data_IF_087035812384
#
_entry.id   IF_087035812384
#
_cell.length_a   1.000
_cell.length_b   1.000
_cell.length_c   1.000
_cell.angle_alpha   90.00
_cell.angle_beta   90.00
_cell.angle_gamma   90.00
#
_symmetry.space_group_name_H-M   'P 1'
#
loop_
_entity.id
_entity.type
_entity.pdbx_description
1 polymer ?
#
# COMPACT_ATOMS: atom_id res chain seq x y z
N UNK A 1 -2.42 -24.97 -37.00
CA UNK A 1 -1.85 -23.56 -36.86
C UNK A 1 -2.82 -22.89 -35.90
N UNK A 2 -4.25 -22.17 -36.63
CA UNK A 2 -5.16 -22.05 -35.69
C UNK A 2 -5.51 -22.63 -34.23
N UNK A 3 -5.85 -24.16 -33.69
CA UNK A 3 -5.99 -24.86 -32.86
C UNK A 3 -5.21 -24.50 -31.68
N UNK A 4 -3.45 -24.59 -31.69
CA UNK A 4 -2.73 -24.04 -30.71
C UNK A 4 -2.72 -22.63 -30.35
N UNK A 5 -3.85 -21.90 -31.00
CA UNK A 5 -3.85 -20.38 -31.04
C UNK A 5 -4.97 -20.55 -29.60
N UNK A 6 -5.59 -20.99 -30.19
CA UNK A 6 -6.76 -21.34 -29.06
C UNK A 6 -6.45 -22.41 -27.70
N UNK A 7 -5.70 -22.83 -27.72
CA UNK A 7 -5.34 -23.96 -26.84
C UNK A 7 -4.51 -23.26 -25.35
N UNK A 8 -3.50 -21.95 -26.13
CA UNK A 8 -2.48 -21.40 -25.89
C UNK A 8 -3.55 -20.27 -24.99
N UNK A 9 -4.63 -19.51 -25.83
CA UNK A 9 -5.19 -18.80 -25.08
C UNK A 9 -6.05 -19.20 -23.66
N UNK A 10 -6.80 -20.32 -23.87
CA UNK A 10 -7.65 -20.79 -22.68
C UNK A 10 -6.36 -21.30 -21.83
N UNK A 11 -5.14 -21.90 -21.96
CA UNK A 11 -4.24 -22.37 -20.79
C UNK A 11 -4.09 -21.05 -19.90
N UNK A 12 -3.63 -19.97 -20.56
CA UNK A 12 -3.23 -18.49 -19.90
C UNK A 12 -4.68 -17.69 -19.33
N UNK A 13 -5.58 -18.33 -19.90
CA UNK A 13 -7.02 -17.92 -19.65
C UNK A 13 -7.22 -18.68 -18.13
N UNK A 14 -6.84 -20.05 -18.28
CA UNK A 14 -7.16 -20.81 -16.70
C UNK A 14 -5.59 -20.96 -15.83
N UNK A 15 -4.75 -20.25 -16.05
CA UNK A 15 -4.06 -20.02 -15.14
C UNK A 15 -4.43 -19.51 -13.50
N UNK A 16 -4.89 -20.39 -12.75
CA UNK A 16 -5.79 -20.45 -11.71
C UNK A 16 -6.47 -18.70 -11.38
N UNK A 17 -7.21 -18.50 -11.64
CA UNK A 17 -7.81 -16.61 -11.49
C UNK A 17 -7.56 -16.87 -10.00
N UNK A 18 -7.54 -17.71 -8.85
CA UNK A 18 -7.99 -17.75 -7.64
C UNK A 18 -6.40 -17.86 -7.10
N UNK A 19 -5.37 -18.30 -7.37
CA UNK A 19 -3.73 -18.22 -7.22
C UNK A 19 -3.27 -17.05 -7.94
N UNK A 20 -3.40 -16.16 -8.96
CA UNK A 20 -3.71 -14.91 -9.56
C UNK A 20 -4.09 -14.18 -8.24
N UNK A 21 -5.25 -14.18 -8.02
CA UNK A 21 -5.61 -13.14 -6.97
C UNK A 21 -4.89 -13.15 -5.34
N UNK A 22 -4.54 -14.38 -4.70
CA UNK A 22 -4.03 -14.81 -3.96
C UNK A 22 -2.61 -14.37 -3.98
N UNK A 23 -2.36 -14.48 -4.95
CA UNK A 23 -0.67 -13.81 -5.53
C UNK A 23 -0.86 -11.73 -4.91
N UNK A 24 -1.28 -11.45 -5.93
CA UNK A 24 -2.35 -9.62 -5.69
C UNK A 24 -2.27 -9.49 -4.30
N UNK A 25 -3.23 -10.36 -3.29
CA UNK A 25 -3.79 -10.14 -1.87
C UNK A 25 -1.98 -10.50 -1.01
N UNK A 26 -1.22 -11.09 -1.86
CA UNK A 26 0.01 -11.73 -0.58
C UNK A 26 1.03 -10.22 -1.24
N UNK A 27 0.82 -9.75 -2.54
CA UNK A 27 1.93 -8.51 -3.00
C UNK A 27 0.87 -7.35 -2.32
N UNK A 28 0.00 -6.64 -2.46
CA UNK A 28 -0.37 -5.96 -1.76
C UNK A 28 0.26 -6.12 -0.47
N UNK A 29 -0.25 -7.11 0.45
CA UNK A 29 0.06 -6.85 2.15
C UNK A 29 1.40 -6.88 2.39
N UNK A 30 2.15 -7.15 1.38
CA UNK A 30 3.79 -7.07 1.57
C UNK A 30 4.19 -5.47 1.26
N UNK A 31 3.65 -4.55 0.32
CA UNK A 31 3.80 -3.26 -0.13
C UNK A 31 3.17 -2.78 1.17
N UNK A 32 2.05 -3.13 1.92
CA UNK A 32 1.61 -2.08 3.18
C UNK A 32 2.31 -2.59 4.43
N UNK A 33 2.61 -4.04 4.52
CA UNK A 33 3.92 -3.76 5.55
C UNK A 33 5.32 -3.33 5.43
N UNK A 34 5.72 -3.48 4.06
CA UNK A 34 6.99 -2.74 3.93
C UNK A 34 7.21 -1.26 4.19
N UNK A 35 6.01 -0.79 3.68
CA UNK A 35 5.85 0.52 3.90
C UNK A 35 5.78 1.26 5.60
N UNK A 36 4.84 0.69 6.59
CA UNK A 36 4.82 0.45 8.20
C UNK A 36 6.12 0.61 8.40
N UNK A 37 6.92 -0.21 8.19
CA UNK A 37 8.24 -0.88 8.82
C UNK A 37 9.38 0.02 8.35
N UNK A 38 9.17 0.49 7.05
CA UNK A 38 10.08 1.64 6.75
C UNK A 38 10.12 2.86 7.65
N UNK A 39 8.43 2.99 7.93
CA UNK A 39 7.95 4.51 9.15
C UNK A 39 8.58 4.22 10.15
N UNK A 40 8.11 2.91 10.68
CA UNK A 40 8.85 2.79 11.88
C UNK A 40 10.75 2.63 12.11
N UNK A 41 11.30 2.10 10.47
CA UNK A 41 12.80 2.47 11.20
C UNK A 41 12.91 3.94 10.77
N UNK A 42 12.15 5.05 10.03
CA UNK A 42 13.17 6.13 9.85
C UNK A 42 12.56 7.07 11.26
N UNK A 43 11.26 6.50 11.79
CA UNK A 43 10.84 7.27 13.58
C UNK A 43 12.35 7.10 14.29
N UNK A 44 12.28 5.87 14.07
CA UNK A 44 13.59 5.44 15.26
C UNK A 44 15.01 5.88 14.55
N UNK A 45 15.31 6.30 13.42
CA UNK A 45 16.84 7.23 12.94
C UNK A 45 16.45 8.70 13.84
N UNK A 46 15.29 9.27 13.43
CA UNK A 46 14.59 10.36 14.05
C UNK A 46 14.45 10.78 15.41
N UNK A 47 14.17 10.05 16.55
CA UNK A 47 14.57 9.44 18.10
C UNK A 47 15.82 9.88 17.96
N UNK A 48 17.00 9.04 17.53
CA UNK A 48 18.01 8.79 17.24
C UNK A 48 18.68 10.35 17.62
N UNK A 49 18.39 10.38 16.16
CA UNK A 49 19.26 12.05 15.89
C UNK A 49 18.68 13.14 16.95
N UNK A 50 17.57 13.35 17.19
CA UNK A 50 17.06 13.96 18.33
C UNK A 50 17.15 14.08 19.64
N UNK A 51 17.96 12.71 20.15
CA UNK A 51 18.26 12.53 21.52
C UNK A 51 20.23 12.92 21.28
N UNK A 52 20.79 12.71 19.95
CA UNK A 52 21.98 13.08 20.05
C UNK A 52 21.92 14.79 19.66
N UNK A 53 21.32 15.25 19.30
CA UNK A 53 21.20 16.99 19.30
C UNK A 53 20.97 17.72 20.98
N UNK A 54 20.26 17.06 21.71
CA UNK A 54 20.24 17.50 23.03
C UNK A 54 22.14 17.28 23.86
N UNK A 55 22.95 16.49 23.19
CA UNK A 55 24.35 16.87 23.44
C UNK A 55 25.13 18.32 22.84
N UNK A 56 24.58 18.47 21.07
CA UNK A 56 25.18 18.93 20.19
C UNK A 56 24.51 20.26 19.89
N UNK A 57 23.62 20.67 20.61
CA UNK A 57 22.49 21.42 20.01
C UNK A 57 22.82 22.82 19.23
N UNK A 58 23.96 23.02 18.96
CA UNK A 58 24.75 23.97 17.98
C UNK A 58 24.84 23.30 16.70
N UNK A 59 25.18 22.11 16.38
CA UNK A 59 25.35 21.32 15.11
C UNK A 59 24.11 21.21 13.97
N UNK A 60 24.24 22.48 13.28
CA UNK A 60 23.64 22.81 12.13
C UNK A 60 22.93 21.83 11.06
N UNK A 61 23.97 20.67 11.10
CA UNK A 61 24.06 19.40 10.11
C UNK A 61 22.73 18.84 10.62
N UNK A 62 22.85 18.33 11.39
CA UNK A 62 22.45 17.73 12.39
C UNK A 62 20.57 17.79 12.82
N UNK A 63 20.47 19.24 13.06
CA UNK A 63 19.45 20.11 12.72
C UNK A 63 18.69 19.53 11.44
N UNK A 64 19.02 20.10 10.39
CA UNK A 64 18.60 19.99 9.10
C UNK A 64 18.42 19.19 8.88
N UNK A 65 19.64 17.93 8.84
CA UNK A 65 19.32 16.60 8.81
C UNK A 65 17.78 16.06 9.05
N UNK A 66 17.78 16.16 10.66
CA UNK A 66 16.51 15.65 11.38
C UNK A 66 14.78 16.71 10.87
N UNK A 67 15.06 17.65 10.23
CA UNK A 67 14.31 18.34 9.28
C UNK A 67 13.88 17.67 8.57
N UNK A 68 14.79 17.32 7.54
CA UNK A 68 14.50 16.86 6.57
C UNK A 68 14.20 15.59 6.28
N UNK A 69 14.44 14.45 7.68
CA UNK A 69 13.90 13.66 7.59
C UNK A 69 12.34 13.28 8.01
N UNK A 70 11.80 14.29 8.98
CA UNK A 70 10.89 14.51 9.27
C UNK A 70 9.97 15.15 7.75
N UNK A 71 10.58 15.39 6.91
CA UNK A 71 9.76 16.45 6.05
C UNK A 71 9.40 14.92 4.98
N UNK A 72 10.19 14.20 4.97
CA UNK A 72 10.28 13.33 4.62
C UNK A 72 9.30 12.08 4.83
N UNK A 73 9.35 11.86 6.22
CA UNK A 73 8.20 11.08 6.78
C UNK A 73 6.82 11.34 6.77
N UNK A 74 6.41 12.79 6.63
CA UNK A 74 5.10 13.22 7.32
C UNK A 74 4.99 13.99 6.02
N UNK A 75 5.59 14.54 5.09
CA UNK A 75 4.96 14.58 3.56
C UNK A 75 4.13 13.52 2.80
N UNK A 76 3.06 13.06 3.01
CA UNK A 76 2.95 11.88 2.27
C UNK A 76 2.25 12.25 0.82
N UNK A 77 2.22 13.71 0.59
CA UNK A 77 2.37 13.72 -1.13
C UNK A 77 3.13 13.04 -2.09
N UNK A 78 4.44 12.89 -1.92
CA UNK A 78 5.16 12.31 -2.70
C UNK A 78 5.30 10.56 -2.19
N UNK A 79 4.40 10.08 -1.93
CA UNK A 79 4.40 8.42 -1.45
C UNK A 79 3.94 7.94 -2.41
N UNK A 80 4.61 6.93 -2.84
CA UNK A 80 3.86 6.06 -4.42
C UNK A 80 2.86 5.35 -4.49
N UNK A 81 2.17 5.20 -2.94
CA UNK A 81 0.68 4.74 -2.15
C UNK A 81 -0.37 5.44 -2.33
N UNK A 82 0.10 6.98 -2.10
CA UNK A 82 -0.80 8.02 -2.46
C UNK A 82 -0.78 8.46 -3.87
N UNK A 83 0.10 8.00 -4.82
CA UNK A 83 0.36 8.27 -6.14
C UNK A 83 -1.08 7.04 -6.85
N UNK A 84 -0.48 6.32 -6.46
CA UNK A 84 -1.78 4.74 -7.24
C UNK A 84 -2.75 5.08 -6.75
N UNK A 85 -3.50 5.49 -5.49
CA UNK A 85 -4.67 6.11 -4.98
C UNK A 85 -5.52 6.95 -5.83
N UNK A 86 -4.34 7.95 -6.20
CA UNK A 86 -4.99 9.28 -6.82
C UNK A 86 -5.55 8.78 -8.09
N UNK A 87 -5.12 7.41 -9.29
CA UNK A 87 -5.39 6.86 -10.12
C UNK A 87 -6.12 6.01 -10.54
N UNK A 88 -6.62 5.54 -8.75
CA UNK A 88 -7.59 4.64 -9.00
C UNK A 88 -8.71 5.19 -8.66
N UNK A 89 -9.82 3.96 -8.97
CA UNK A 89 -11.46 4.49 -8.86
C UNK A 89 -11.40 5.47 -7.61
N UNK A 90 -12.39 6.43 -7.23
CA UNK A 90 -12.73 6.76 -6.06
C UNK A 90 -12.68 5.71 -4.89
N UNK A 91 -14.18 4.78 -5.47
CA UNK A 91 -14.41 3.78 -4.51
C UNK A 91 -13.53 2.46 -4.56
N UNK A 92 -12.45 2.56 -5.11
CA UNK A 92 -11.34 1.13 -5.11
C UNK A 92 -10.54 1.88 -4.00
N UNK A 93 -10.34 3.47 -4.18
CA UNK A 93 -9.05 3.88 -3.39
C UNK A 93 -9.42 3.96 -1.82
N UNK A 94 -10.59 4.67 -1.72
CA UNK A 94 -11.76 4.32 -0.54
C UNK A 94 -11.50 2.99 0.03
N UNK A 95 -11.75 2.23 -0.34
CA UNK A 95 -11.88 0.88 -0.10
C UNK A 95 -10.39 -0.06 0.19
N UNK A 96 -9.28 0.24 -0.07
CA UNK A 96 -7.76 0.56 -0.09
C UNK A 96 -7.18 1.27 1.27
N UNK A 97 -7.96 2.56 1.02
CA UNK A 97 -7.32 3.57 2.29
C UNK A 97 -8.33 2.85 3.38
N UNK A 98 -9.18 2.36 3.57
CA UNK A 98 -9.89 1.72 4.84
C UNK A 98 -9.49 0.62 4.92
N UNK A 99 -8.99 -0.54 4.08
CA UNK A 99 -8.34 -1.84 4.06
C UNK A 99 -6.85 -1.91 4.92
N UNK A 100 -6.20 -0.85 4.60
CA UNK A 100 -4.69 -0.97 4.61
C UNK A 100 -3.94 0.39 5.05
N UNK A 101 -4.34 1.12 4.93
CA UNK A 101 -4.10 2.82 5.92
C UNK A 101 -4.55 2.91 6.59
N UNK A 102 -6.42 3.23 6.72
CA UNK A 102 -6.60 3.71 8.39
C UNK A 102 -6.74 2.85 9.23
N UNK A 103 -5.84 3.46 10.43
CA UNK A 103 -5.76 3.12 11.62
C UNK A 103 -6.97 2.17 12.45
N UNK A 104 -7.61 3.13 12.28
CA UNK A 104 -9.44 2.77 13.03
C UNK A 104 -10.33 1.56 12.58
N UNK A 105 -9.98 1.32 11.04
CA UNK A 105 -10.19 0.29 10.22
C UNK A 105 -9.62 -0.83 10.39
N UNK A 106 -8.51 -0.60 9.65
CA UNK A 106 -7.36 -1.80 9.61
C UNK A 106 -7.39 -2.94 9.81
N UNK A 107 -7.23 -2.76 11.25
CA UNK A 107 -7.19 -4.03 12.27
C UNK A 107 -8.44 -4.45 12.70
N UNK A 108 -9.26 -3.88 12.16
CA UNK A 108 -10.73 -3.98 13.22
C UNK A 108 -11.58 -4.91 12.56
N UNK A 109 -11.81 -6.27 12.90
CA UNK A 109 -12.78 -6.83 12.10
C UNK A 109 -14.72 -6.38 11.58
N UNK A 110 -14.85 -6.45 10.57
CA UNK A 110 -16.13 -6.26 10.36
C UNK A 110 -16.69 -5.01 10.49
N UNK A 111 -15.59 -3.88 10.01
CA UNK A 111 -16.01 -2.55 9.92
C UNK A 111 -16.96 -2.30 8.91
N UNK A 112 -16.88 -2.90 8.16
CA UNK A 112 -17.28 -2.59 6.61
C UNK A 112 -19.08 -2.83 6.67
N UNK A 113 -19.20 -3.33 7.84
CA UNK A 113 -20.52 -3.92 7.61
C UNK A 113 -21.83 -2.74 8.36
N UNK A 114 -21.31 -1.30 8.47
CA UNK A 114 -21.68 -0.26 8.53
C UNK A 114 -21.74 0.67 6.78
N UNK A 115 -21.75 -0.13 6.32
CA UNK A 115 -21.70 0.48 4.72
C UNK A 115 -21.90 -0.69 3.49
N UNK A 116 -21.67 -1.86 3.94
CA UNK A 116 -21.69 -3.16 3.14
C UNK A 116 -22.40 -4.44 3.44
N UNK A 117 -23.05 -4.94 2.64
CA UNK A 117 -22.46 -6.58 2.69
C UNK A 117 -21.43 -7.45 2.93
N UNK A 118 -20.89 -8.59 3.73
CA UNK A 118 -20.03 -9.07 3.65
C UNK A 118 -19.86 -9.41 2.29
N UNK A 119 -20.73 -10.04 1.01
CA UNK A 119 -20.73 -10.44 -0.02
C UNK A 119 -20.15 -9.46 -1.05
N UNK A 120 -20.70 -8.15 -0.75
CA UNK A 120 -20.58 -7.02 -1.34
C UNK A 120 -19.36 -6.51 -0.94
N UNK A 121 -18.65 -6.07 0.16
CA UNK A 121 -17.75 -6.22 0.36
C UNK A 121 -16.59 -6.66 0.29
N UNK A 122 -16.25 -8.04 0.34
CA UNK A 122 -15.61 -8.99 -0.41
C UNK A 122 -15.35 -9.01 -2.21
N UNK A 123 -16.63 -8.53 -2.95
CA UNK A 123 -16.66 -8.34 -4.30
C UNK A 123 -16.05 -7.12 -4.62
N UNK A 124 -16.31 -5.80 -4.22
CA UNK A 124 -15.61 -4.50 -3.98
C UNK A 124 -13.93 -4.64 -3.70
N UNK A 125 -13.60 -5.16 -2.42
CA UNK A 125 -12.32 -5.28 -1.80
C UNK A 125 -11.03 -6.14 -2.82
N UNK A 126 -12.03 -7.28 -3.39
CA UNK A 126 -11.37 -7.74 -4.81
C UNK A 126 -11.21 -6.78 -5.80
N UNK A 127 -11.96 -6.18 -5.98
CA UNK A 127 -11.75 -5.33 -7.46
C UNK A 127 -10.41 -4.33 -7.15
N UNK A 128 -10.78 -3.52 -5.81
CA UNK A 128 -9.77 -2.59 -5.27
C UNK A 128 -8.46 -3.34 -5.51
N UNK A 129 -8.49 -4.22 -4.98
CA UNK A 129 -6.61 -4.93 -5.01
C UNK A 129 -6.33 -5.03 -6.25
N UNK A 130 -6.84 -5.95 -7.07
CA UNK A 130 -6.77 -5.75 -8.44
C UNK A 130 -6.00 -4.65 -9.29
N UNK A 131 -7.17 -3.79 -9.00
CA UNK A 131 -6.50 -2.35 -9.87
C UNK A 131 -5.48 -1.73 -9.11
N UNK A 132 -5.66 -1.33 -7.58
CA UNK A 132 -4.05 -1.14 -6.89
C UNK A 132 -2.95 -2.19 -7.74
N UNK A 133 -2.66 -3.12 -7.35
CA UNK A 133 -1.91 -4.35 -7.79
C UNK A 133 -1.47 -3.76 -9.34
N UNK A 134 -2.25 -3.39 -10.46
CA UNK A 134 -1.98 -3.33 -11.36
C UNK A 134 -1.42 -1.73 -11.53
N UNK A 135 -1.95 -1.10 -11.04
CA UNK A 135 -1.00 0.06 -10.97
C UNK A 135 0.57 0.12 -10.67
N UNK A 136 0.49 -0.10 -9.19
CA UNK A 136 1.76 -0.89 -8.28
C UNK A 136 2.72 -1.65 -9.51
N UNK A 137 2.47 -2.59 -10.20
CA UNK A 137 3.12 -3.16 -11.41
C UNK A 137 3.53 -2.42 -12.68
N UNK A 138 2.45 -1.39 -12.83
CA UNK A 138 2.89 -0.62 -13.72
C UNK A 138 3.82 0.34 -13.94
N UNK A 139 4.32 0.36 -12.60
CA UNK A 139 5.64 1.42 -12.40
C UNK A 139 6.65 1.07 -11.88
N UNK A 140 6.57 -0.74 -11.66
CA UNK A 140 7.99 -1.38 -11.62
C UNK A 140 8.36 -2.42 -12.60
#
# INVERSE_FOLDING_TARGET
MIKNLEEISNIVKETDKKDFYAKMCKLISQIFISHFEFKKILQKQIAKLKLRSRFFPNDQELIKTIDNLEKEIYNDANNTIRFILSQMSPEGAWMIENCYLNEETRDVNEWYLKHFSKTTFYKKKKAAILEFTSFYLALF
#
